data_IF_554112737200
#
_entry.id   IF_554112737200
#
_cell.length_a   1.000
_cell.length_b   1.000
_cell.length_c   1.000
_cell.angle_alpha   90.00
_cell.angle_beta   90.00
_cell.angle_gamma   90.00
#
_symmetry.space_group_name_H-M   'P 1'
#
loop_
_entity.id
_entity.type
_entity.pdbx_description
1 polymer ?
#
# COMPACT_ATOMS: atom_id res chain seq x y z
N UNK A 1 31.10 -24.76 -14.58
CA UNK A 1 30.72 -23.83 -14.02
C UNK A 1 29.19 -22.79 -14.35
N UNK A 2 28.56 -22.94 -13.46
CA UNK A 2 26.89 -22.09 -13.05
C UNK A 2 27.53 -21.01 -13.48
N UNK A 3 26.96 -20.73 -14.40
CA UNK A 3 26.71 -18.61 -14.64
C UNK A 3 26.64 -18.25 -13.46
N UNK A 4 26.87 -17.09 -13.14
CA UNK A 4 26.64 -16.46 -11.69
C UNK A 4 25.20 -15.56 -12.53
N UNK A 5 24.40 -16.07 -12.26
CA UNK A 5 23.09 -15.43 -12.45
C UNK A 5 23.33 -13.96 -12.18
N UNK A 6 23.58 -12.87 -12.88
CA UNK A 6 23.22 -11.42 -13.00
C UNK A 6 21.86 -11.45 -12.43
N UNK A 7 21.79 -10.23 -11.13
CA UNK A 7 20.52 -9.71 -10.29
C UNK A 7 19.68 -9.56 -11.53
N UNK A 8 17.84 -9.85 -11.22
CA UNK A 8 17.36 -9.19 -12.45
C UNK A 8 16.92 -7.63 -12.58
N UNK A 9 16.89 -7.24 -13.37
CA UNK A 9 16.68 -5.76 -13.83
C UNK A 9 14.86 -5.68 -13.78
N UNK A 10 14.17 -4.15 -13.46
CA UNK A 10 13.02 -4.07 -13.69
C UNK A 10 12.64 -3.74 -15.11
N UNK A 11 11.62 -4.54 -15.76
CA UNK A 11 11.69 -4.49 -17.53
C UNK A 11 10.60 -3.24 -17.64
N UNK A 12 9.38 -3.34 -16.76
CA UNK A 12 8.05 -2.61 -16.86
C UNK A 12 7.50 -2.21 -15.03
N UNK A 13 6.49 -1.34 -15.07
CA UNK A 13 6.39 -0.63 -13.97
C UNK A 13 5.16 -0.25 -14.35
N UNK A 14 3.97 -0.71 -13.72
CA UNK A 14 2.45 -0.63 -14.08
C UNK A 14 1.81 0.33 -12.57
N UNK A 15 0.99 1.49 -12.85
CA UNK A 15 0.36 2.11 -11.70
C UNK A 15 -1.19 1.90 -11.82
N UNK A 16 -1.65 1.93 -11.08
CA UNK A 16 -3.46 1.01 -11.73
C UNK A 16 -3.99 1.46 -10.33
N UNK A 17 -4.66 2.73 -10.56
CA UNK A 17 -5.40 3.45 -9.52
C UNK A 17 -6.91 2.47 -9.21
N UNK A 18 -7.00 2.00 -7.52
CA UNK A 18 -8.05 1.16 -7.98
C UNK A 18 -9.41 1.38 -6.73
N UNK A 19 -10.16 1.01 -7.31
CA UNK A 19 -11.58 1.46 -5.81
C UNK A 19 -12.15 0.50 -5.54
N UNK A 20 -12.29 0.24 -4.34
CA UNK A 20 -13.43 -0.93 -3.79
C UNK A 20 -14.72 0.34 -3.06
N UNK A 21 -15.72 -0.39 -2.34
CA UNK A 21 -16.70 -0.33 -1.89
C UNK A 21 -16.73 -0.36 -0.02
N UNK A 22 -16.90 1.31 1.01
CA UNK A 22 -16.28 1.24 1.94
C UNK A 22 -17.83 1.93 2.96
N UNK A 23 -18.07 1.22 4.45
CA UNK A 23 -18.72 1.80 4.80
C UNK A 23 -18.99 3.04 5.34
N UNK A 24 -19.88 3.57 5.77
CA UNK A 24 -19.77 5.03 5.62
C UNK A 24 -19.42 5.15 7.70
N UNK A 25 -18.31 5.24 7.98
CA UNK A 25 -17.43 5.05 9.20
C UNK A 25 -17.12 6.79 9.31
N UNK A 26 -17.71 6.71 10.83
CA UNK A 26 -17.61 8.43 11.05
C UNK A 26 -16.13 8.57 11.63
N UNK A 27 -15.53 9.49 11.92
CA UNK A 27 -14.64 10.14 12.75
C UNK A 27 -14.28 11.14 12.29
N UNK A 28 -12.81 12.07 13.35
CA UNK A 28 -13.14 13.24 13.27
C UNK A 28 -13.19 14.53 11.97
N UNK A 29 -12.82 13.86 10.83
CA UNK A 29 -12.62 14.16 9.55
C UNK A 29 -14.29 14.32 8.88
N UNK A 30 -14.94 13.32 9.68
CA UNK A 30 -16.19 13.45 8.98
C UNK A 30 -17.12 12.05 8.86
N UNK A 31 -17.44 11.93 7.76
CA UNK A 31 -17.85 10.27 7.20
C UNK A 31 -16.54 10.04 6.16
N UNK A 32 -16.42 9.05 6.08
CA UNK A 32 -16.35 7.73 4.71
C UNK A 32 -16.95 8.10 3.86
N UNK A 33 -16.86 8.33 2.65
CA UNK A 33 -17.96 8.15 1.40
C UNK A 33 -17.95 6.49 0.84
N UNK A 34 -19.07 6.49 0.06
CA UNK A 34 -19.22 4.97 -0.04
C UNK A 34 -18.14 3.71 -1.13
N UNK A 35 -17.05 4.57 -1.35
CA UNK A 35 -16.04 3.81 -1.99
C UNK A 35 -14.52 4.63 -1.44
N UNK A 36 -13.41 3.74 -0.53
CA UNK A 36 -12.13 3.89 -0.91
C UNK A 36 -11.58 4.15 -2.25
N UNK A 37 -10.69 4.41 -2.13
CA UNK A 37 -9.16 4.23 -3.60
C UNK A 37 -8.07 4.10 -2.94
N UNK A 38 -7.48 3.65 -3.56
CA UNK A 38 -5.96 2.79 -3.48
C UNK A 38 -4.99 2.95 -4.74
N UNK A 39 -3.67 2.97 -5.15
CA UNK A 39 -2.79 3.24 -6.25
C UNK A 39 -2.12 1.79 -5.86
N UNK A 40 -2.18 0.63 -6.71
CA UNK A 40 -1.68 -0.46 -6.77
C UNK A 40 -0.40 -0.38 -8.28
N UNK A 41 0.84 -0.36 -7.48
CA UNK A 41 2.48 -0.46 -8.32
C UNK A 41 2.42 -1.91 -8.38
N UNK A 42 2.97 -2.62 -9.91
CA UNK A 42 2.80 -3.71 -10.29
C UNK A 42 4.64 -3.50 -11.36
N UNK A 43 5.44 -4.37 -10.61
CA UNK A 43 7.03 -4.40 -11.10
C UNK A 43 6.81 -5.75 -11.76
N UNK A 44 7.52 -5.49 -13.06
CA UNK A 44 7.80 -6.82 -13.82
C UNK A 44 9.55 -6.93 -14.09
N UNK A 45 10.30 -7.96 -13.79
CA UNK A 45 11.55 -8.22 -14.01
C UNK A 45 11.89 -9.18 -15.20
N UNK A 46 13.20 -8.95 -15.68
CA UNK A 46 13.95 -9.59 -16.59
C UNK A 46 13.97 -11.37 -16.14
N UNK A 47 13.47 -11.56 -14.80
CA UNK A 47 13.62 -13.41 -14.50
C UNK A 47 11.93 -13.72 -14.52
N UNK A 48 11.33 -12.81 -15.20
CA UNK A 48 9.55 -12.78 -15.14
C UNK A 48 8.71 -12.94 -13.86
N UNK A 49 9.83 -12.63 -13.20
CA UNK A 49 8.71 -12.17 -11.61
C UNK A 49 8.02 -10.92 -11.22
N UNK A 50 6.53 -10.95 -10.35
CA UNK A 50 6.28 -9.50 -10.92
C UNK A 50 5.85 -9.60 -9.25
N UNK A 51 6.29 -7.98 -8.46
CA UNK A 51 6.36 -7.68 -7.55
C UNK A 51 5.53 -6.06 -7.74
N UNK A 52 5.05 -6.28 -5.92
CA UNK A 52 3.33 -5.70 -5.26
C UNK A 52 4.01 -4.25 -4.50
N UNK A 53 3.47 -3.63 -4.63
CA UNK A 53 2.88 -2.54 -4.00
C UNK A 53 1.75 -2.11 -4.23
N UNK A 54 1.08 -1.52 -2.72
CA UNK A 54 -0.11 -1.12 -2.36
C UNK A 54 -0.13 0.90 -1.63
N UNK A 55 -0.63 1.59 -1.71
CA UNK A 55 -0.82 2.66 -1.09
C UNK A 55 -1.85 3.79 -0.85
N UNK A 56 -2.34 4.69 -0.47
CA UNK A 56 -3.22 5.44 -0.40
C UNK A 56 -3.63 6.44 -1.74
N UNK A 57 -4.96 6.20 -2.24
CA UNK A 57 -5.59 6.73 -3.79
C UNK A 57 -4.93 8.29 -4.11
N UNK A 58 -5.26 8.59 -4.43
CA UNK A 58 -5.30 10.16 -5.13
C UNK A 58 -4.40 10.05 -6.72
N UNK A 59 -5.00 11.30 -7.40
CA UNK A 59 -4.38 11.65 -8.48
C UNK A 59 -2.47 12.10 -8.58
N UNK A 60 -2.53 13.12 -7.34
CA UNK A 60 -0.88 13.62 -7.16
C UNK A 60 -0.08 12.34 -6.98
N UNK A 61 -0.44 10.67 -6.16
CA UNK A 61 0.21 9.93 -5.79
C UNK A 61 0.70 9.22 -6.79
N UNK A 62 -0.55 9.29 -7.51
CA UNK A 62 -0.88 8.24 -8.95
C UNK A 62 0.14 9.11 -10.09
N UNK A 63 0.07 10.30 -10.15
CA UNK A 63 0.94 11.04 -10.92
C UNK A 63 2.65 10.93 -11.00
N UNK A 64 2.85 10.75 -9.53
CA UNK A 64 4.21 10.91 -8.87
C UNK A 64 4.81 9.03 -8.97
N UNK A 65 3.95 8.52 -9.17
CA UNK A 65 4.48 6.95 -9.41
C UNK A 65 4.69 7.11 -10.56
N UNK A 66 3.75 7.81 -11.61
CA UNK A 66 4.14 7.68 -13.02
C UNK A 66 5.48 8.45 -13.28
N UNK A 67 5.44 9.78 -12.80
CA UNK A 67 6.64 10.34 -12.93
C UNK A 67 7.71 10.03 -12.67
N UNK A 68 7.74 8.64 -12.26
CA UNK A 68 9.09 8.01 -11.45
C UNK A 68 9.22 6.67 -12.29
N UNK A 69 8.43 6.21 -13.08
CA UNK A 69 8.98 5.00 -13.84
C UNK A 69 10.34 5.04 -14.66
N UNK A 70 10.85 6.08 -15.21
CA UNK A 70 12.44 6.33 -15.74
C UNK A 70 13.02 6.28 -14.49
N UNK A 71 13.08 6.39 -13.03
CA UNK A 71 14.09 6.24 -12.23
C UNK A 71 14.16 4.56 -11.94
N UNK A 72 12.70 3.46 -12.46
CA UNK A 72 12.76 2.54 -11.74
C UNK A 72 13.31 1.65 -12.76
N UNK A 73 12.87 1.93 -14.06
CA UNK A 73 12.50 0.50 -15.36
C UNK A 73 14.52 0.64 -15.76
N UNK A 74 14.69 -0.90 -16.12
CA UNK A 74 16.10 -0.83 -16.22
C UNK A 74 16.95 -1.35 -15.27
N UNK A 75 16.79 -0.13 -14.33
CA UNK A 75 17.98 -0.49 -12.78
C UNK A 75 17.19 -1.95 -11.74
N UNK A 76 18.68 -2.36 -11.74
CA UNK A 76 18.55 -3.96 -10.51
C UNK A 76 18.19 -4.04 -9.93
N UNK A 77 16.87 -4.83 -9.09
CA UNK A 77 16.19 -4.82 -7.67
C UNK A 77 17.04 -4.14 -6.79
N UNK A 78 18.07 -4.25 -6.69
CA UNK A 78 18.97 -3.68 -5.29
C UNK A 78 19.33 -2.59 -5.14
N UNK A 79 18.70 -1.71 -6.37
CA UNK A 79 19.93 -0.48 -6.77
C UNK A 79 19.10 0.89 -5.71
N UNK A 80 19.23 0.44 -4.28
CA UNK A 80 18.48 1.84 -3.52
C UNK A 80 18.91 2.85 -3.70
N UNK A 81 19.94 3.43 -4.71
CA UNK A 81 20.05 4.99 -5.38
C UNK A 81 18.63 5.11 -6.46
N UNK A 82 17.73 4.35 -6.29
CA UNK A 82 16.74 4.90 -7.32
C UNK A 82 15.61 5.05 -6.33
N UNK A 83 15.20 4.36 -5.13
CA UNK A 83 14.51 5.11 -3.83
C UNK A 83 15.19 6.30 -3.49
N UNK A 84 16.25 6.64 -3.34
CA UNK A 84 17.14 7.64 -3.19
C UNK A 84 16.89 8.92 -4.30
N UNK A 85 16.93 8.64 -5.20
CA UNK A 85 16.90 9.49 -6.12
C UNK A 85 15.34 9.96 -6.24
N UNK A 86 14.10 9.30 -6.08
CA UNK A 86 12.87 9.24 -6.34
C UNK A 86 12.59 10.18 -4.96
N UNK A 87 13.14 9.87 -3.46
CA UNK A 87 12.97 11.12 -2.40
C UNK A 87 13.36 12.58 -3.28
N UNK A 88 14.32 12.26 -3.33
CA UNK A 88 14.71 13.68 -3.80
C UNK A 88 14.36 14.40 -4.89
N UNK A 89 13.70 13.95 -5.67
CA UNK A 89 13.13 14.27 -7.28
C UNK A 89 11.53 14.90 -6.79
N UNK A 90 11.13 14.32 -5.62
CA UNK A 90 9.52 14.89 -5.22
C UNK A 90 9.50 14.96 -3.87
N UNK A 91 10.79 15.81 -3.17
CA UNK A 91 10.74 15.88 -1.86
C UNK A 91 9.81 17.05 -2.01
N UNK A 92 9.46 18.08 -2.88
CA UNK A 92 8.54 19.70 -2.83
C UNK A 92 7.13 19.01 -2.94
N UNK A 93 6.42 17.88 -3.03
CA UNK A 93 5.11 17.47 -3.03
C UNK A 93 4.96 17.17 -1.57
N UNK A 94 5.72 17.13 -0.62
CA UNK A 94 5.31 17.08 0.63
C UNK A 94 5.74 17.78 1.28
N UNK A 95 5.97 19.24 0.80
CA UNK A 95 5.86 20.65 1.22
C UNK A 95 4.74 20.74 2.41
N UNK A 96 4.01 20.45 2.25
CA UNK A 96 2.55 20.93 3.06
C UNK A 96 2.81 19.82 4.55
N UNK A 97 3.31 18.71 4.52
CA UNK A 97 3.90 17.96 5.79
C UNK A 97 2.08 17.05 5.75
N UNK A 98 2.62 16.13 6.84
CA UNK A 98 0.97 15.16 7.32
C UNK A 98 0.06 15.86 7.27
N UNK A 99 -0.66 17.42 7.54
CA UNK A 99 -1.53 18.47 7.00
C UNK A 99 -2.17 17.70 8.52
N UNK A 100 -3.90 17.88 8.54
CA UNK A 100 -4.62 18.14 9.94
C UNK A 100 -5.72 17.48 10.07
N UNK A 101 -5.85 16.28 9.35
CA UNK A 101 -6.69 15.27 8.89
C UNK A 101 -6.30 14.01 9.75
N UNK A 102 -7.06 12.72 10.06
CA UNK A 102 -6.88 11.84 10.69
C UNK A 102 -6.14 11.28 10.08
N UNK A 103 -6.21 10.94 8.42
CA UNK A 103 -5.32 10.76 7.59
C UNK A 103 -3.93 11.44 7.48
N UNK A 104 -3.30 11.19 6.86
CA UNK A 104 -1.83 11.56 6.23
C UNK A 104 -2.02 12.17 4.71
N UNK A 105 -1.90 13.71 4.54
CA UNK A 105 -1.89 14.10 3.32
C UNK A 105 -0.31 14.18 2.35
N UNK A 106 0.70 13.68 3.00
CA UNK A 106 1.93 13.49 1.85
C UNK A 106 1.38 12.50 1.01
N UNK A 107 2.53 12.63 -0.13
CA UNK A 107 2.32 11.87 -1.56
C UNK A 107 3.82 10.98 -1.84
N UNK A 108 5.14 12.20 -1.56
CA UNK A 108 5.95 11.30 -1.92
C UNK A 108 6.96 9.94 -1.43
N UNK A 109 6.27 10.37 -0.28
CA UNK A 109 6.32 9.00 1.14
C UNK A 109 5.85 8.13 0.70
N UNK A 110 4.40 8.08 -0.09
CA UNK A 110 3.55 7.13 -0.26
C UNK A 110 3.67 6.32 -1.42
N UNK A 111 4.36 7.61 -2.72
CA UNK A 111 4.56 7.24 -3.74
C UNK A 111 5.75 6.17 -3.70
N UNK A 112 6.85 6.82 -2.79
CA UNK A 112 8.41 6.06 -2.85
C UNK A 112 7.90 4.51 -2.06
N UNK A 113 7.03 4.47 -1.06
CA UNK A 113 6.67 3.04 -0.28
C UNK A 113 5.84 2.39 -0.88
N UNK A 114 5.25 2.87 -1.97
CA UNK A 114 4.94 1.35 -3.28
C UNK A 114 5.50 0.97 -4.15
N UNK A 115 7.04 1.33 -4.03
CA UNK A 115 8.11 1.14 -5.36
C UNK A 115 9.06 0.38 -4.25
N UNK A 116 9.37 0.91 -3.11
CA UNK A 116 9.76 0.33 -2.45
C UNK A 116 9.48 -1.56 -2.45
N UNK A 117 7.72 -1.21 -1.81
CA UNK A 117 7.37 -2.72 -1.53
C UNK A 117 7.21 -3.47 -2.69
N UNK A 118 7.08 -3.06 -4.15
CA UNK A 118 7.41 -4.34 -4.83
C UNK A 118 8.80 -3.70 -5.48
N UNK A 119 9.86 -3.82 -5.32
CA UNK A 119 11.00 -4.25 -4.89
C UNK A 119 11.60 -5.06 -4.28
N UNK A 120 11.06 -5.04 -2.73
CA UNK A 120 11.27 -6.10 -1.82
C UNK A 120 10.84 -7.18 -2.43
N UNK A 121 9.47 -7.12 -3.02
CA UNK A 121 8.88 -8.50 -3.20
C UNK A 121 9.49 -9.22 -4.05
N UNK A 122 10.12 -8.58 -5.41
CA UNK A 122 10.92 -9.05 -6.45
C UNK A 122 12.20 -9.43 -5.86
N UNK A 123 12.74 -8.41 -4.92
CA UNK A 123 14.31 -9.27 -4.16
C UNK A 123 13.73 -10.20 -3.67
N UNK A 124 12.79 -10.59 -2.57
CA UNK A 124 12.30 -11.91 -2.04
C UNK A 124 12.29 -13.26 -2.71
N UNK A 125 11.75 -12.72 -3.97
CA UNK A 125 11.35 -13.33 -5.20
C UNK A 125 12.62 -14.31 -5.62
N UNK A 126 13.59 -13.27 -5.58
CA UNK A 126 14.61 -13.41 -6.19
C UNK A 126 16.27 -14.04 -5.38
N UNK A 127 15.89 -13.43 -4.07
CA UNK A 127 16.71 -14.54 -3.01
C UNK A 127 15.99 -15.77 -2.66
N UNK A 128 14.39 -16.03 -2.92
CA UNK A 128 13.91 -17.21 -2.36
C UNK A 128 13.77 -17.26 -1.13
N UNK A 129 13.25 -15.98 -0.84
CA UNK A 129 13.12 -15.89 0.83
C UNK A 129 11.68 -14.74 1.28
N UNK A 130 11.06 -15.13 2.43
CA UNK A 130 9.68 -13.71 2.50
C UNK A 130 10.07 -12.32 2.69
N UNK A 131 9.79 -11.52 2.56
CA UNK A 131 10.15 -9.96 2.26
C UNK A 131 10.62 -9.65 4.23
N UNK A 132 9.60 -10.64 5.05
CA UNK A 132 9.97 -10.56 6.31
C UNK A 132 11.04 -10.60 7.08
N UNK A 133 11.85 -11.70 6.42
CA UNK A 133 13.46 -12.16 6.13
C UNK A 133 14.42 -11.23 6.02
N UNK A 134 14.36 -9.66 5.25
CA UNK A 134 15.06 -9.08 4.91
C UNK A 134 15.34 -7.90 5.54
N UNK A 135 14.47 -7.41 5.56
CA UNK A 135 14.59 -5.59 6.59
C UNK A 135 15.53 -6.15 8.64
N UNK A 136 16.00 -4.99 8.80
CA UNK A 136 16.80 -5.06 10.20
C UNK A 136 17.39 -6.77 10.38
N UNK A 137 17.11 -7.14 11.70
CA UNK A 137 17.96 -8.67 12.23
C UNK A 137 16.61 -9.89 11.37
N UNK A 138 15.95 -9.55 10.42
CA UNK A 138 15.38 -10.62 9.68
C UNK A 138 14.06 -10.71 10.94
N UNK A 139 13.69 -11.55 10.55
CA UNK A 139 11.93 -12.30 11.35
C UNK A 139 12.30 -12.31 12.65
N UNK A 140 11.50 -11.28 13.41
CA UNK A 140 11.53 -11.53 14.76
C UNK A 140 10.54 -12.11 15.40
N UNK A 141 9.52 -12.95 14.55
CA UNK A 141 8.14 -13.73 15.16
C UNK A 141 7.66 -14.63 14.60
N UNK A 142 7.36 -16.02 15.36
CA UNK A 142 7.19 -16.89 14.83
C UNK A 142 6.21 -17.42 13.95
N UNK A 143 6.21 -16.42 13.07
CA UNK A 143 5.49 -16.61 11.86
C UNK A 143 4.38 -16.45 11.68
N UNK A 144 3.99 -15.41 12.76
CA UNK A 144 2.36 -14.92 13.28
C UNK A 144 2.51 -13.05 13.62
N UNK A 145 1.53 -13.06 12.65
CA UNK A 145 1.19 -11.25 13.30
C UNK A 145 0.05 -11.24 14.13
N UNK A 146 -0.33 -10.70 14.90
CA UNK A 146 -1.32 -10.25 16.11
C UNK A 146 -2.13 -8.47 15.22
N UNK A 147 -3.73 -8.78 14.96
CA UNK A 147 -4.07 -7.94 14.11
C UNK A 147 -5.77 -7.56 15.10
N UNK A 148 -5.26 -5.91 15.11
CA UNK A 148 -6.89 -5.07 15.14
C UNK A 148 -7.69 -4.66 13.98
N UNK A 149 -8.27 -3.61 13.78
CA UNK A 149 -8.63 -3.22 12.51
C UNK A 149 -8.58 -1.63 11.77
N UNK A 150 -7.52 -1.28 10.79
CA UNK A 150 -7.35 -0.66 9.82
C UNK A 150 -6.30 -0.65 8.48
N UNK A 151 -6.34 -2.23 7.65
CA UNK A 151 -5.68 -2.09 6.38
C UNK A 151 -6.85 -2.83 5.07
N UNK A 152 -5.71 -3.13 3.73
CA UNK A 152 -6.65 -3.39 2.98
C UNK A 152 -5.54 -4.48 2.16
N UNK A 153 -6.10 -5.68 1.69
CA UNK A 153 -5.17 -7.10 1.00
C UNK A 153 -4.06 -7.00 1.17
N UNK A 154 -3.24 -6.06 -0.64
CA UNK A 154 -1.95 -6.07 -0.83
C UNK A 154 -0.96 -5.30 0.82
N UNK A 155 -1.48 -4.44 0.90
CA UNK A 155 -1.33 -3.42 2.26
C UNK A 155 -1.70 -4.35 3.66
N UNK A 156 -2.17 -5.34 3.37
CA UNK A 156 -2.13 -6.07 4.63
C UNK A 156 -1.14 -6.74 4.54
N UNK A 157 -0.53 -7.77 3.56
CA UNK A 157 0.53 -8.27 3.18
C UNK A 157 1.73 -7.26 3.54
N UNK A 158 2.01 -6.06 3.40
CA UNK A 158 3.13 -5.51 3.12
C UNK A 158 3.33 -4.90 5.26
N UNK A 159 2.10 -4.76 5.70
CA UNK A 159 2.42 -4.52 6.99
C UNK A 159 2.30 -5.98 7.74
N UNK A 160 2.46 -6.97 7.71
CA UNK A 160 2.48 -8.31 7.82
C UNK A 160 3.98 -8.86 7.72
N UNK A 161 4.23 -8.48 6.87
CA UNK A 161 6.06 -8.86 6.76
C UNK A 161 6.56 -7.54 7.56
N UNK A 162 6.44 -6.51 7.72
CA UNK A 162 7.16 -5.18 8.49
C UNK A 162 6.51 -5.37 10.08
N UNK A 163 5.43 -5.96 10.57
CA UNK A 163 5.44 -6.43 11.88
C UNK A 163 5.85 -7.89 12.05
N UNK A 164 6.43 -8.68 11.53
CA UNK A 164 7.25 -9.45 11.55
C UNK A 164 8.60 -9.57 12.01
N UNK A 165 9.40 -8.25 10.74
CA UNK A 165 10.41 -8.11 11.02
C UNK A 165 10.65 -6.89 12.06
N UNK A 166 9.95 -6.47 12.72
CA UNK A 166 9.77 -5.50 13.60
C UNK A 166 10.49 -6.01 15.07
N UNK A 167 11.56 -5.66 15.78
CA UNK A 167 12.22 -5.78 17.20
C UNK A 167 11.13 -5.15 17.86
N UNK A 168 11.23 -6.49 18.98
CA UNK A 168 10.70 -6.14 20.42
C UNK A 168 9.14 -6.44 20.46
N UNK A 169 8.60 -6.04 21.67
CA UNK A 169 6.98 -6.03 21.74
C UNK A 169 6.37 -5.11 20.99
N UNK A 170 6.11 -5.27 19.95
CA UNK A 170 4.98 -4.53 18.70
C UNK A 170 3.40 -5.12 19.54
N UNK A 171 2.75 -3.66 19.52
CA UNK A 171 1.01 -4.09 19.62
C UNK A 171 0.64 -4.90 18.34
N UNK A 172 -0.75 -5.20 18.80
CA UNK A 172 -1.23 -5.78 17.60
C UNK A 172 -1.61 -4.89 16.53
N UNK A 173 -1.31 -4.73 15.05
CA UNK A 173 -1.61 -4.07 14.36
C UNK A 173 -3.00 -3.67 13.45
N UNK A 174 -3.75 -2.60 13.44
CA UNK A 174 -5.01 -2.69 12.41
C UNK A 174 -5.20 -3.06 11.36
N UNK A 175 -6.02 -3.98 11.28
CA UNK A 175 -6.99 -4.29 9.88
C UNK A 175 -8.53 -4.29 9.57
N UNK A 176 -8.48 -2.93 8.54
CA UNK A 176 -10.15 -2.71 8.29
C UNK A 176 -11.03 -3.58 7.23
N UNK A 177 -10.61 -4.87 7.23
CA UNK A 177 -10.36 -5.59 6.29
C UNK A 177 -12.22 -6.09 6.61
N UNK A 178 -12.90 -6.27 7.77
CA UNK A 178 -14.45 -6.02 8.34
C UNK A 178 -15.40 -5.10 7.20
N UNK A 179 -14.40 -3.96 7.21
CA UNK A 179 -15.42 -3.15 6.49
C UNK A 179 -15.20 -3.02 4.74
N UNK A 180 -14.63 -4.26 4.53
CA UNK A 180 -14.07 -3.96 3.55
C UNK A 180 -14.02 -5.28 2.34
N UNK A 181 -14.55 -6.27 3.54
CA UNK A 181 -14.90 -7.63 3.17
C UNK A 181 -15.35 -8.17 1.87
N UNK A 182 -14.78 -9.55 1.15
CA UNK A 182 -15.51 -9.76 -0.14
C UNK A 182 -15.06 -9.21 -1.24
N UNK A 183 -13.58 -8.39 -0.96
CA UNK A 183 -12.94 -7.73 -1.93
C UNK A 183 -12.24 -8.00 -1.76
N UNK A 184 -11.23 -8.39 -3.18
CA UNK A 184 -9.86 -8.62 -3.20
C UNK A 184 -9.36 -8.13 -4.54
N UNK A 185 -7.75 -7.97 -4.33
CA UNK A 185 -6.75 -7.70 -6.00
C UNK A 185 -5.93 -8.83 -6.08
N UNK A 186 -5.82 -9.86 -5.01
CA UNK A 186 -5.28 -11.46 -5.21
C UNK A 186 -6.09 -12.59 -5.30
N UNK A 187 -5.08 -13.46 -6.17
CA UNK A 187 -5.49 -14.50 -5.49
C UNK A 187 -5.88 -15.62 -4.44
N UNK A 188 -4.77 -15.51 -3.67
CA UNK A 188 -4.85 -16.01 -2.16
C UNK A 188 -4.47 -15.17 -1.36
N UNK A 189 -5.53 -13.99 -1.28
CA UNK A 189 -5.87 -12.86 0.08
C UNK A 189 -5.21 -13.37 1.34
N UNK A 190 -4.52 -13.06 1.90
CA UNK A 190 -4.49 -13.31 3.45
C UNK A 190 -5.38 -13.12 4.34
N UNK A 191 -5.31 -14.35 5.25
CA UNK A 191 -6.51 -14.69 5.93
C UNK A 191 -6.04 -14.58 7.36
N UNK A 192 -7.21 -13.82 7.87
CA UNK A 192 -7.10 -13.71 9.54
C UNK A 192 -8.14 -14.64 9.93
N UNK A 193 -7.06 -15.44 11.42
CA UNK A 193 -7.75 -16.56 12.27
C UNK A 193 -7.38 -16.22 13.72
N UNK A 194 -8.36 -16.00 14.30
CA UNK A 194 -7.84 -16.53 15.70
C UNK A 194 -7.17 -15.02 16.13
N UNK A 195 -7.72 -14.03 15.38
CA UNK A 195 -7.18 -12.14 15.38
C UNK A 195 -5.44 -12.19 15.03
N UNK A 196 -5.26 -13.55 14.38
CA UNK A 196 -3.45 -13.74 13.91
C UNK A 196 -3.55 -13.90 12.50
N UNK A 197 -2.89 -13.12 11.39
CA UNK A 197 -2.35 -13.49 10.57
C UNK A 197 -1.35 -14.38 10.69
N UNK A 198 -1.33 -15.43 9.67
CA UNK A 198 0.11 -16.21 9.41
C UNK A 198 1.17 -15.74 8.36
N UNK A 199 2.28 -15.00 8.19
CA UNK A 199 3.13 -15.04 7.58
C UNK A 199 3.49 -16.02 6.48
N UNK A 200 3.36 -15.63 4.67
CA UNK A 200 3.90 -17.11 4.13
C UNK A 200 5.39 -17.65 4.25
N UNK A 201 5.48 -19.03 3.96
CA UNK A 201 6.62 -19.39 4.20
C UNK A 201 6.58 -19.67 2.26
N UNK A 202 6.62 -18.05 1.83
CA UNK A 202 7.02 -18.06 0.34
C UNK A 202 7.47 -17.10 0.01
N UNK A 203 8.39 -17.14 -1.15
CA UNK A 203 9.14 -15.89 -1.38
C UNK A 203 8.30 -14.42 -1.39
N UNK A 204 9.20 -13.79 -1.51
CA UNK A 204 8.43 -12.12 -1.49
C UNK A 204 7.28 -11.73 -0.60
N UNK A 205 6.41 -11.43 -0.99
CA UNK A 205 5.09 -11.29 -0.42
C UNK A 205 4.11 -12.01 -0.28
N UNK A 206 4.83 -13.06 -1.11
CA UNK A 206 3.82 -14.40 -1.67
C UNK A 206 2.54 -14.41 -2.03
N UNK A 207 1.88 -13.69 -2.36
CA UNK A 207 0.99 -12.99 -3.15
C UNK A 207 1.02 -13.33 -4.67
N UNK A 208 -0.06 -13.30 -5.32
CA UNK A 208 -0.20 -13.76 -6.71
C UNK A 208 -1.19 -12.57 -7.04
N UNK A 209 -1.55 -11.56 -8.23
CA UNK A 209 -2.12 -10.68 -8.46
C UNK A 209 -3.29 -11.22 -9.13
N UNK A 210 -4.53 -10.55 -8.94
CA UNK A 210 -5.47 -11.48 -10.03
C UNK A 210 -5.57 -10.37 -10.75
N UNK A 211 -5.72 -10.25 -11.57
CA UNK A 211 -5.57 -8.81 -12.72
C UNK A 211 -7.31 -8.56 -13.21
N UNK A 212 -8.06 -9.89 -13.20
CA UNK A 212 -9.34 -9.57 -13.49
C UNK A 212 -9.60 -8.67 -12.78
N UNK A 213 -9.96 -8.85 -11.15
CA UNK A 213 -10.37 -8.14 -10.07
C UNK A 213 -9.42 -6.92 -9.91
N UNK A 214 -8.28 -6.37 -10.55
CA UNK A 214 -7.90 -5.31 -10.39
C UNK A 214 -8.31 -4.60 -11.59
N UNK A 215 -9.10 -5.17 -12.85
CA UNK A 215 -9.34 -4.81 -13.25
C UNK A 215 -11.34 -4.33 -13.52
N UNK A 216 -11.27 -4.78 -12.69
CA UNK A 216 -13.01 -4.63 -12.21
C UNK A 216 -13.18 -3.60 -11.40
N UNK A 217 -11.66 -3.19 -10.38
CA UNK A 217 -11.43 -2.64 -9.33
C UNK A 217 -11.07 -1.43 -9.87
N UNK A 218 -10.77 -1.23 -11.40
CA UNK A 218 -10.07 0.30 -12.13
C UNK A 218 -11.36 0.76 -12.47
N UNK A 219 -12.88 1.27 -11.83
CA UNK A 219 -13.64 1.87 -12.60
C UNK A 219 -13.05 3.33 -12.79
N UNK A 220 -12.49 3.88 -13.94
CA UNK A 220 -12.53 5.35 -14.42
C UNK A 220 -13.20 6.39 -13.78
N UNK A 221 -14.55 6.44 -13.46
CA UNK A 221 -15.49 7.30 -13.08
C UNK A 221 -14.92 7.63 -11.61
N UNK A 222 -14.79 6.65 -10.98
CA UNK A 222 -14.50 6.34 -8.93
C UNK A 222 -13.34 7.44 -8.89
N UNK A 223 -12.29 7.60 -9.78
CA UNK A 223 -11.30 8.50 -9.57
C UNK A 223 -11.28 9.98 -10.11
N UNK A 224 -12.75 10.55 -10.59
CA UNK A 224 -13.03 12.22 -10.85
C UNK A 224 -13.16 12.72 -9.63
N UNK A 225 -12.85 11.97 -8.37
CA UNK A 225 -13.77 13.21 -7.27
C UNK A 225 -12.21 13.74 -6.37
N UNK A 226 -11.12 13.23 -6.84
CA UNK A 226 -9.75 13.67 -6.50
C UNK A 226 -9.18 13.03 -5.38
N UNK A 227 -9.10 13.38 -4.20
CA UNK A 227 -8.46 12.97 -3.07
C UNK A 227 -9.29 13.21 -2.08
N UNK A 228 -9.15 11.85 -1.02
CA UNK A 228 -10.68 11.46 -0.04
C UNK A 228 -10.65 12.99 0.84
N UNK A 229 -12.20 12.95 0.87
CA UNK A 229 -12.46 14.62 1.59
C UNK A 229 -13.51 13.93 2.32
N UNK A 230 -13.64 13.33 3.49
CA UNK A 230 -15.12 12.65 4.47
C UNK A 230 -15.59 14.18 5.05
N UNK A 231 -15.55 15.17 4.48
CA UNK A 231 -16.41 16.42 4.89
C UNK A 231 -17.54 16.27 3.53
N UNK A 232 -17.17 15.89 2.76
CA UNK A 232 -18.14 15.65 0.93
C UNK A 232 -19.60 14.80 1.64
N UNK A 233 -18.93 13.98 2.15
CA UNK A 233 -19.99 12.67 2.80
C UNK A 233 -20.72 13.01 4.12
N UNK A 234 -20.18 13.85 4.62
CA UNK A 234 -20.48 14.73 6.12
C UNK A 234 -21.38 15.30 6.03
N UNK A 235 -21.34 16.30 5.05
CA UNK A 235 -21.82 17.53 4.43
C UNK A 235 -23.84 16.72 3.95
N UNK A 236 -23.83 15.21 3.13
CA UNK A 236 -24.94 14.71 2.77
C UNK A 236 -25.76 14.48 4.36
N UNK A 237 -25.36 14.13 5.51
CA UNK A 237 -26.16 14.16 6.49
C UNK A 237 -25.93 15.39 7.08
N UNK A 238 -25.33 15.99 7.81
CA UNK A 238 -25.61 17.45 8.16
C UNK A 238 -25.06 18.57 7.37
N UNK A 239 -26.45 19.62 6.22
CA UNK A 239 -26.25 20.47 5.78
C UNK A 239 -25.04 21.64 6.33
N UNK A 240 -24.01 21.58 5.51
CA UNK A 240 -23.14 22.84 5.89
C UNK A 240 -21.86 22.40 7.20
N UNK A 241 -21.85 21.08 7.37
CA UNK A 241 -20.72 20.47 8.11
C UNK A 241 -19.45 21.11 7.55
N UNK A 242 -18.27 21.44 8.28
CA UNK A 242 -17.38 21.44 8.47
C UNK A 242 -16.14 20.74 9.63
N UNK A 243 -15.22 20.70 8.42
CA UNK A 243 -14.00 20.30 9.60
C UNK A 243 -13.38 21.00 10.36
N UNK A 244 -13.38 20.79 11.94
CA UNK A 244 -12.84 21.25 12.46
C UNK A 244 -11.90 19.74 13.70
N UNK A 245 -10.35 20.76 13.64
CA UNK A 245 -9.40 19.31 14.28
C UNK A 245 -9.57 19.63 15.74
N UNK A 246 -10.30 20.08 16.51
CA UNK A 246 -10.50 20.40 17.79
C UNK A 246 -11.84 20.37 18.71
N UNK A 247 -12.71 19.94 17.20
CA UNK A 247 -14.23 19.50 17.66
C UNK A 247 -14.71 18.09 17.07
N UNK A 248 -15.10 17.38 18.38
CA UNK A 248 -15.63 15.86 18.06
C UNK A 248 -16.65 16.20 16.48
N UNK A 249 -16.41 15.05 15.80
CA UNK A 249 -17.44 15.25 14.77
C UNK A 249 -18.78 15.60 14.72
N UNK A 250 -19.48 15.16 15.71
CA UNK A 250 -21.39 15.89 15.56
C UNK A 250 -21.37 16.84 17.00
N UNK A 251 -20.51 17.70 17.42
CA UNK A 251 -20.32 18.35 18.38
C UNK A 251 -19.79 19.83 17.47
N UNK A 252 -20.69 20.39 16.22
CA UNK A 252 -20.52 21.45 15.73
C UNK A 252 -21.17 23.12 15.99
#
# INVERSE_FOLDING_TARGET
MSQLSSTPRVTDMQVIPVAGHDSMLLNLSGAHGPHFTRNIVILKDGAGNTGLGEVPGGERIRQTLEDARSLIAGKPLCEHRALLAMRLKFADRDSGGRGLQTFDLRIAIHAVTAVESALLDLLGQFMDVPVAAMPGEGMQRNNEVLMLDYLFDLSLAMFTHVDAAAPGKVTAIDTHWIWQDGQRLTKEPYLIRDSLIRVPNKPGLGLEIDMAEVEKAHPVKAMRRGARDDAVAMQFLIPGWKFDNKRPCLVR
#
